data_IF_738526614163
#
_entry.id   IF_738526614163
#
_cell.length_a   1.000
_cell.length_b   1.000
_cell.length_c   1.000
_cell.angle_alpha   90.00
_cell.angle_beta   90.00
_cell.angle_gamma   90.00
#
_symmetry.space_group_name_H-M   'P 1'
#
loop_
_entity.id
_entity.type
_entity.pdbx_description
1 polymer ?
#
# COMPACT_ATOMS: atom_id res chain seq x y z
N UNK A 1 -14.64 -2.57 -24.99
CA UNK A 1 -14.91 -1.98 -23.23
C UNK A 1 -16.09 -1.24 -23.05
N UNK A 2 -16.81 -1.67 -22.05
CA UNK A 2 -18.01 -0.77 -22.06
C UNK A 2 -17.76 0.63 -21.35
N UNK A 3 -18.74 1.55 -21.68
CA UNK A 3 -17.59 2.93 -21.20
C UNK A 3 -18.13 2.64 -19.34
N UNK A 4 -19.53 2.13 -19.25
CA UNK A 4 -19.98 1.96 -17.53
C UNK A 4 -18.98 1.04 -16.67
N UNK A 5 -17.86 0.58 -17.02
CA UNK A 5 -17.27 0.01 -16.96
C UNK A 5 -15.70 0.22 -16.32
N UNK A 6 -15.48 1.79 -16.39
CA UNK A 6 -14.66 2.66 -16.10
C UNK A 6 -14.93 3.01 -14.99
N UNK A 7 -14.28 2.37 -13.46
CA UNK A 7 -14.34 3.14 -12.66
C UNK A 7 -12.64 3.37 -11.56
N UNK A 8 -12.43 4.79 -11.21
CA UNK A 8 -11.40 5.41 -10.55
C UNK A 8 -11.07 4.96 -10.04
N UNK A 9 -9.46 4.33 -10.18
CA UNK A 9 -8.36 4.14 -8.83
C UNK A 9 -8.18 5.15 -8.09
N UNK A 10 -8.41 5.04 -6.89
CA UNK A 10 -8.49 6.58 -6.01
C UNK A 10 -6.80 6.26 -5.31
N UNK A 11 -5.85 7.01 -5.27
CA UNK A 11 -5.25 7.03 -4.81
C UNK A 11 -5.21 8.26 -3.21
N UNK A 12 -4.91 8.21 -2.41
CA UNK A 12 -4.89 9.25 -1.41
C UNK A 12 -3.66 9.81 -1.24
N UNK A 13 -3.78 10.94 -0.61
CA UNK A 13 -2.12 11.36 0.01
C UNK A 13 -1.45 10.64 0.83
N UNK A 14 -0.64 10.93 0.26
CA UNK A 14 0.67 9.92 0.77
C UNK A 14 0.67 8.85 0.58
N UNK A 15 -0.23 8.10 0.13
CA UNK A 15 0.23 6.28 -0.12
C UNK A 15 1.27 6.10 -1.33
N UNK A 16 1.94 5.16 -0.93
CA UNK A 16 3.01 4.95 -1.56
C UNK A 16 3.01 3.29 -2.07
N UNK A 17 2.91 3.26 -3.53
CA UNK A 17 2.79 2.23 -4.28
C UNK A 17 4.19 1.96 -4.65
N UNK A 18 4.19 0.56 -3.76
CA UNK A 18 5.82 -0.09 -4.38
C UNK A 18 5.54 -0.89 -6.18
N UNK A 19 7.01 -1.28 -6.14
CA UNK A 19 6.92 -1.54 -7.73
C UNK A 19 5.83 -2.55 -8.65
N UNK A 20 5.26 -2.42 -9.36
CA UNK A 20 4.65 -3.78 -10.52
C UNK A 20 2.90 -4.15 -9.38
N UNK A 21 2.94 -3.02 -8.39
CA UNK A 21 1.48 -3.71 -8.07
C UNK A 21 0.03 -3.50 -9.12
N UNK A 22 -0.85 -4.28 -9.13
CA UNK A 22 -1.62 -4.44 -10.03
C UNK A 22 -3.16 -3.79 -8.82
N UNK A 23 -3.73 -2.72 -9.21
CA UNK A 23 -4.75 -2.22 -8.32
C UNK A 23 -6.19 -2.31 -9.35
N UNK A 24 -6.96 -2.84 -8.92
CA UNK A 24 -8.01 -3.15 -9.35
C UNK A 24 -9.05 -1.68 -9.84
N UNK A 25 -9.98 -1.81 -10.96
CA UNK A 25 -10.63 -0.64 -10.94
C UNK A 25 -11.86 -0.85 -9.81
N UNK A 26 -11.97 0.73 -9.66
CA UNK A 26 -12.82 0.86 -8.40
C UNK A 26 -12.25 1.34 -7.00
N UNK A 27 -11.15 0.62 -6.98
CA UNK A 27 -10.30 0.52 -5.33
C UNK A 27 -9.84 1.84 -5.08
N UNK A 28 -9.89 2.22 -4.26
CA UNK A 28 -9.46 3.30 -2.96
C UNK A 28 -8.31 2.66 -1.99
N UNK A 29 -7.12 3.58 -2.36
CA UNK A 29 -6.33 3.33 -1.45
C UNK A 29 -6.24 4.35 -0.15
N UNK A 30 -5.94 4.26 0.80
CA UNK A 30 -6.23 5.33 2.14
C UNK A 30 -4.90 6.10 1.66
N UNK A 31 -4.89 7.28 2.73
CA UNK A 31 -4.24 8.38 3.07
C UNK A 31 -2.87 7.61 4.32
N UNK A 32 -1.52 7.42 3.45
CA UNK A 32 -0.74 6.94 4.14
C UNK A 32 -0.72 5.52 4.02
N UNK A 33 -1.43 4.60 3.47
CA UNK A 33 -1.15 3.40 3.04
C UNK A 33 -0.02 2.97 2.12
N UNK A 34 0.53 1.67 2.84
CA UNK A 34 1.53 1.29 1.83
C UNK A 34 1.21 0.16 1.21
N UNK A 35 1.33 0.11 -0.37
CA UNK A 35 1.30 -1.45 -0.91
C UNK A 35 2.47 -1.91 -1.66
N UNK A 36 2.67 -2.93 -1.14
CA UNK A 36 3.14 -4.02 -1.27
C UNK A 36 4.19 -3.92 -3.22
N UNK A 37 5.22 -3.99 -3.78
CA UNK A 37 6.09 -4.52 -4.94
C UNK A 37 5.05 -5.89 -5.15
N UNK A 38 4.65 -6.15 -6.55
CA UNK A 38 3.63 -6.96 -7.24
C UNK A 38 2.51 -7.37 -6.24
N UNK A 39 1.76 -6.78 -5.59
CA UNK A 39 0.98 -7.01 -4.69
C UNK A 39 -0.47 -6.74 -5.64
N UNK A 40 -1.66 -7.41 -5.53
CA UNK A 40 -3.15 -7.29 -6.59
C UNK A 40 -3.86 -7.22 -5.39
N UNK A 41 -4.02 -5.79 -5.50
CA UNK A 41 -4.92 -5.16 -4.60
C UNK A 41 -6.97 -5.49 -5.34
N UNK A 42 -7.33 -6.33 -5.09
CA UNK A 42 -8.92 -6.13 -5.31
C UNK A 42 -10.16 -5.56 -4.36
N UNK A 43 -9.66 -5.09 -3.49
CA UNK A 43 -10.31 -4.43 -2.27
C UNK A 43 -9.82 -3.09 -1.91
N UNK A 44 -10.88 -1.85 -1.63
CA UNK A 44 -10.41 -0.75 -0.70
C UNK A 44 -9.27 -1.37 -0.05
N UNK A 45 -8.09 0.22 0.60
CA UNK A 45 -7.20 -0.78 1.86
C UNK A 45 -7.28 0.72 2.61
N UNK A 46 -7.66 0.39 3.64
CA UNK A 46 -7.69 1.56 4.80
C UNK A 46 -6.27 2.37 4.92
N UNK A 47 -6.66 3.82 5.42
CA UNK A 47 -5.28 4.78 5.48
C UNK A 47 -4.16 4.38 6.48
N UNK A 48 -3.39 4.19 6.58
CA UNK A 48 -2.34 4.47 7.16
C UNK A 48 -1.85 2.67 7.59
N UNK A 49 -2.73 1.72 6.84
CA UNK A 49 -2.32 0.08 6.37
C UNK A 49 -1.13 0.27 5.37
N UNK A 50 -0.43 -1.12 6.00
CA UNK A 50 0.39 -1.78 4.90
C UNK A 50 -0.54 -3.19 4.61
N UNK A 51 -0.47 -2.80 3.35
CA UNK A 51 -1.05 -4.49 2.68
C UNK A 51 0.01 -4.92 1.45
N UNK A 52 -0.36 -6.06 1.30
CA UNK A 52 0.85 -7.01 0.59
C UNK A 52 0.26 -8.28 -0.30
N UNK A 53 0.58 -8.89 -1.09
CA UNK A 53 0.23 -10.20 -1.61
C UNK A 53 -0.34 -10.49 -3.10
N UNK A 54 -0.96 -10.95 -3.16
CA UNK A 54 -1.58 -11.58 -3.95
C UNK A 54 -2.96 -12.95 -3.32
N UNK A 55 -4.01 -12.48 -3.25
CA UNK A 55 -4.52 -10.93 -3.28
C UNK A 55 -4.09 -9.93 -2.01
N UNK A 56 -3.72 -8.93 -2.10
CA UNK A 56 -3.29 -7.80 -1.11
C UNK A 56 -4.07 -8.15 0.01
N UNK A 57 -3.66 -8.26 1.12
CA UNK A 57 -4.12 -8.20 2.60
C UNK A 57 -3.52 -7.29 3.67
N UNK A 58 -4.01 -6.46 4.49
CA UNK A 58 -3.83 -5.90 5.49
C UNK A 58 -2.51 -6.72 6.19
N UNK A 59 -1.84 -6.27 6.74
CA UNK A 59 -0.53 -6.63 7.67
C UNK A 59 -0.31 -6.30 8.13
N UNK A 60 -0.61 -5.00 8.71
CA UNK A 60 -0.33 -4.03 10.00
C UNK A 60 -1.04 -2.39 9.84
N UNK A 61 -1.17 -1.95 10.82
CA UNK A 61 -0.97 0.14 10.84
C UNK A 61 0.18 0.27 11.07
N UNK A 62 0.47 1.83 10.21
CA UNK A 62 1.46 2.34 10.22
C UNK A 62 1.25 3.37 11.16
N UNK A 63 1.98 3.35 12.37
CA UNK A 63 1.91 3.60 13.49
C UNK A 63 2.99 5.60 13.78
N UNK A 64 2.47 5.96 14.35
CA UNK A 64 3.26 7.38 14.27
C UNK A 64 4.73 7.53 14.70
N UNK A 65 5.46 6.16 15.55
CA UNK A 65 6.77 5.84 14.75
C UNK A 65 7.61 5.72 14.01
N UNK A 66 6.71 5.16 12.75
CA UNK A 66 7.12 4.57 11.60
C UNK A 66 6.75 5.54 10.78
N UNK A 67 6.20 6.67 10.70
CA UNK A 67 5.55 7.90 9.95
C UNK A 67 7.07 9.28 9.98
N UNK A 68 7.80 8.99 11.17
CA UNK A 68 8.53 10.01 11.10
C UNK A 68 9.83 9.78 10.66
N UNK A 69 10.17 8.41 9.92
CA UNK A 69 11.75 8.40 9.98
C UNK A 69 11.94 8.38 8.81
N UNK A 70 10.56 9.25 7.54
CA UNK A 70 10.92 9.25 5.85
C UNK A 70 11.43 10.20 5.19
N UNK A 71 12.58 10.80 5.85
CA UNK A 71 13.51 11.51 5.48
C UNK A 71 14.62 11.16 4.76
N UNK A 72 14.56 10.26 3.81
CA UNK A 72 16.30 9.67 3.15
C UNK A 72 15.54 7.98 2.80
N UNK A 73 16.84 7.87 1.37
CA UNK A 73 16.96 6.09 1.55
C UNK A 73 17.39 4.94 2.76
N UNK A 74 16.93 5.49 4.12
CA UNK A 74 17.08 4.97 5.17
C UNK A 74 15.60 4.26 5.21
N UNK A 75 14.36 4.58 4.91
CA UNK A 75 13.07 4.37 5.33
C UNK A 75 12.90 3.15 4.86
N UNK A 76 13.27 2.41 3.52
CA UNK A 76 12.92 1.02 3.17
C UNK A 76 13.87 0.13 4.00
N UNK A 77 15.04 0.16 4.82
CA UNK A 77 15.70 -0.92 5.08
C UNK A 77 15.19 -0.63 6.88
N UNK A 78 14.92 0.93 7.57
CA UNK A 78 13.99 0.66 8.55
C UNK A 78 12.65 -0.25 8.50
N UNK A 79 11.89 0.19 7.78
CA UNK A 79 10.59 -0.43 7.53
C UNK A 79 10.60 -1.95 6.97
N UNK A 80 11.47 -2.72 6.24
CA UNK A 80 11.90 -3.70 5.87
C UNK A 80 12.52 -4.64 7.54
N UNK A 81 13.36 -3.71 8.20
CA UNK A 81 14.13 -4.73 9.57
C UNK A 81 13.41 -4.40 10.37
N UNK A 82 12.07 -3.71 10.60
CA UNK A 82 11.32 -4.04 11.90
C UNK A 82 10.37 -5.15 11.47
N UNK A 83 9.87 -5.57 10.47
CA UNK A 83 9.15 -6.33 10.33
C UNK A 83 9.31 -8.41 10.80
N UNK A 84 8.77 -8.28 11.80
CA UNK A 84 8.91 -10.11 12.26
C UNK A 84 8.59 -11.00 11.53
N UNK A 85 10.01 -11.29 11.03
CA UNK A 85 9.84 -12.45 10.10
C UNK A 85 9.04 -12.91 8.63
N UNK A 86 8.90 -11.46 7.79
CA UNK A 86 9.42 -11.64 6.04
C UNK A 86 9.82 -12.48 5.37
N UNK A 87 10.78 -13.64 6.24
CA UNK A 87 11.24 -14.76 5.41
C UNK A 87 10.68 -15.84 4.97
#
# INVERSE_FOLDING_TARGET
MNPRDIWPVRICRDAWIGKGPHIMKGVTIGEGAIIGANSVVISDIPPYCLALGNPARFISEITEGRRNKGGGDGWADNFFGEMPSLR
#
